data_IF_995012118388
#
_entry.id   IF_995012118388
#
_cell.length_a   1.000
_cell.length_b   1.000
_cell.length_c   1.000
_cell.angle_alpha   90.00
_cell.angle_beta   90.00
_cell.angle_gamma   90.00
#
_symmetry.space_group_name_H-M   'P 1'
#
loop_
_entity.id
_entity.type
_entity.pdbx_description
1 polymer ?
#
# COMPACT_ATOMS: atom_id res chain seq x y z
N UNK A 1 13.91 -1.69 11.31
CA UNK A 1 14.74 -0.56 11.02
C UNK A 1 13.54 0.98 10.84
N UNK A 2 14.25 2.38 10.75
CA UNK A 2 13.88 3.49 10.44
C UNK A 2 13.94 3.67 9.07
N UNK A 3 13.27 4.12 8.48
CA UNK A 3 13.65 4.57 7.20
C UNK A 3 14.72 6.04 7.12
N UNK A 4 15.56 5.61 6.40
CA UNK A 4 16.66 6.50 5.87
C UNK A 4 15.80 8.09 5.55
N UNK A 5 16.39 9.15 5.47
CA UNK A 5 15.90 10.25 5.41
C UNK A 5 16.10 10.69 4.44
N UNK A 6 16.74 9.94 3.16
CA UNK A 6 17.11 9.71 1.43
C UNK A 6 15.91 8.79 0.91
N UNK A 7 14.60 8.08 1.48
CA UNK A 7 13.91 7.43 1.15
C UNK A 7 12.60 8.30 1.40
N UNK A 8 11.84 9.25 0.29
CA UNK A 8 10.78 9.74 0.54
C UNK A 8 9.72 9.02 0.01
N UNK A 9 8.63 9.69 0.06
CA UNK A 9 7.28 9.28 -0.89
C UNK A 9 7.43 9.40 -2.18
N UNK A 10 7.89 10.50 -3.20
CA UNK A 10 8.49 9.89 -4.49
C UNK A 10 9.48 9.49 -4.92
N UNK A 11 10.12 8.31 -3.74
CA UNK A 11 10.69 7.08 -4.19
C UNK A 11 10.94 6.19 -2.80
N UNK A 12 10.45 5.50 -2.93
CA UNK A 12 9.81 4.64 -1.76
C UNK A 12 10.76 3.15 -1.93
N UNK A 13 11.86 2.99 -2.78
CA UNK A 13 12.55 1.76 -3.43
C UNK A 13 13.34 1.35 -2.12
N UNK A 14 13.26 0.21 -2.12
CA UNK A 14 13.43 -0.77 -0.37
C UNK A 14 12.35 -2.18 -0.27
N UNK A 15 12.77 -2.82 0.74
CA UNK A 15 12.19 -3.48 1.30
C UNK A 15 11.44 -3.03 2.68
N UNK A 16 10.37 -3.63 3.03
CA UNK A 16 9.70 -3.04 4.13
C UNK A 16 9.03 -4.59 4.66
N UNK A 17 9.01 -4.49 5.83
CA UNK A 17 8.59 -5.61 6.90
C UNK A 17 7.57 -5.32 7.64
N UNK A 18 6.02 -5.63 7.07
CA UNK A 18 4.80 -5.19 8.16
C UNK A 18 5.08 -5.43 9.43
N UNK A 19 5.34 -4.72 10.48
CA UNK A 19 5.19 -4.51 12.14
C UNK A 19 4.26 -4.76 12.52
N UNK A 20 3.58 -6.07 12.57
CA UNK A 20 1.95 -6.44 13.04
C UNK A 20 2.12 -5.56 14.62
N UNK A 21 3.20 -5.69 15.33
CA UNK A 21 2.82 -4.78 17.18
C UNK A 21 1.87 -3.45 16.69
N UNK A 22 2.53 -2.51 15.65
CA UNK A 22 2.28 -1.54 15.64
C UNK A 22 1.02 -1.36 14.65
N UNK A 23 0.93 -2.02 13.67
CA UNK A 23 -0.37 -2.23 12.48
C UNK A 23 -1.62 -2.34 13.50
N UNK A 24 -2.80 -2.35 12.63
CA UNK A 24 -4.40 -2.55 13.11
C UNK A 24 -4.75 -3.42 12.38
N UNK A 25 -5.74 -4.74 12.93
CA UNK A 25 -6.13 -5.52 12.14
C UNK A 25 -6.72 -5.62 11.32
N UNK A 26 -6.41 -5.98 10.15
CA UNK A 26 -7.24 -6.05 8.50
C UNK A 26 -8.33 -7.17 8.52
N UNK A 27 -8.27 -7.80 9.56
CA UNK A 27 -9.87 -8.78 9.46
C UNK A 27 -11.23 -8.55 9.18
N UNK A 28 -11.69 -7.13 9.69
CA UNK A 28 -12.72 -6.96 9.16
C UNK A 28 -12.53 -6.43 8.00
N UNK A 29 -11.84 -5.97 7.27
CA UNK A 29 -11.48 -5.69 5.66
C UNK A 29 -11.66 -6.60 4.98
N UNK A 30 -10.65 -7.56 5.18
CA UNK A 30 -10.72 -8.58 4.64
C UNK A 30 -12.08 -9.47 4.45
N UNK A 31 -12.91 -9.44 5.25
CA UNK A 31 -13.90 -10.17 5.60
C UNK A 31 -15.24 -9.44 4.73
N UNK A 32 -15.39 -7.67 5.13
CA UNK A 32 -15.83 -6.96 4.03
C UNK A 32 -15.36 -7.35 2.53
N UNK A 33 -14.49 -7.50 2.60
CA UNK A 33 -13.64 -7.55 0.58
C UNK A 33 -14.40 -9.59 0.76
N UNK A 34 -15.16 -10.17 1.21
CA UNK A 34 -15.18 -11.31 0.74
C UNK A 34 -14.32 -12.55 0.90
N UNK A 35 -12.70 -12.04 1.54
CA UNK A 35 -11.49 -12.71 1.95
C UNK A 35 -12.12 -14.29 2.97
N UNK A 36 -12.48 -15.49 2.17
CA UNK A 36 -12.69 -16.60 3.39
C UNK A 36 -12.05 -16.68 4.29
N UNK A 37 -12.82 -17.18 5.09
CA UNK A 37 -12.42 -16.86 6.63
C UNK A 37 -11.06 -17.73 7.36
N UNK A 38 -10.64 -18.75 6.20
CA UNK A 38 -9.78 -19.39 6.71
C UNK A 38 -8.27 -18.95 6.05
N UNK A 39 -8.83 -18.00 5.21
CA UNK A 39 -7.53 -17.92 4.55
C UNK A 39 -7.08 -16.42 5.02
N UNK A 40 -8.08 -15.23 5.47
CA UNK A 40 -7.88 -14.14 6.60
C UNK A 40 -7.02 -15.00 8.05
N UNK A 41 -7.22 -15.80 8.58
CA UNK A 41 -6.53 -16.60 9.15
C UNK A 41 -5.24 -16.82 9.15
N UNK A 42 -4.96 -17.30 8.42
CA UNK A 42 -3.41 -17.64 7.67
C UNK A 42 -2.62 -16.10 7.17
N UNK A 43 -3.41 -15.27 6.48
CA UNK A 43 -2.98 -13.69 6.54
C UNK A 43 -2.77 -12.95 8.08
N UNK A 44 -3.54 -13.44 8.97
CA UNK A 44 -3.27 -12.66 10.11
C UNK A 44 -1.75 -13.53 10.99
N UNK A 45 -1.57 -14.77 10.35
CA UNK A 45 -0.41 -15.25 11.34
C UNK A 45 1.19 -14.98 10.14
N UNK A 46 0.50 -14.66 8.64
CA UNK A 46 1.79 -14.44 8.03
C UNK A 46 2.69 -13.08 7.78
N UNK A 47 4.14 -13.69 8.00
CA UNK A 47 4.75 -12.54 7.39
C UNK A 47 4.21 -11.56 6.14
N UNK A 48 4.49 -10.67 6.01
CA UNK A 48 4.58 -9.81 5.04
C UNK A 48 5.43 -8.74 4.43
N UNK A 49 6.22 -8.97 3.27
CA UNK A 49 7.19 -8.13 3.25
C UNK A 49 7.10 -7.34 1.79
N UNK A 50 7.06 -6.55 2.00
CA UNK A 50 6.93 -6.03 0.68
C UNK A 50 8.40 -5.36 0.02
N UNK A 51 8.37 -5.17 -1.30
CA UNK A 51 9.71 -4.67 -1.91
C UNK A 51 9.47 -3.63 -3.26
N UNK A 52 9.78 -2.44 -3.33
CA UNK A 52 9.42 -1.67 -4.37
C UNK A 52 10.57 -1.32 -4.98
N UNK A 53 11.01 -1.03 -6.29
CA UNK A 53 12.01 -0.69 -7.05
C UNK A 53 11.46 0.58 -8.09
N UNK A 54 12.07 1.71 -7.93
CA UNK A 54 11.31 2.72 -8.49
C UNK A 54 11.86 2.23 -9.91
N UNK A 55 11.26 2.51 -11.02
CA UNK A 55 11.59 2.75 -12.28
C UNK A 55 12.22 4.08 -13.10
N UNK A 56 13.38 3.67 -13.93
CA UNK A 56 13.71 4.64 -14.73
C UNK A 56 12.74 5.01 -15.59
N UNK A 57 12.41 6.67 -15.68
CA UNK A 57 11.46 7.46 -16.41
C UNK A 57 12.04 6.63 -18.22
N UNK A 58 10.73 6.84 -18.75
CA UNK A 58 11.04 6.18 -19.89
C UNK A 58 10.18 7.17 -20.72
N UNK A 59 10.88 7.45 -22.68
CA UNK A 59 10.62 9.03 -23.27
C UNK A 59 8.39 8.52 -23.54
N UNK A 60 8.65 7.33 -23.26
CA UNK A 60 6.91 7.16 -23.61
C UNK A 60 6.08 7.66 -22.39
N UNK A 61 6.50 6.90 -21.16
CA UNK A 61 5.64 7.14 -19.88
C UNK A 61 6.67 8.06 -18.69
N UNK A 62 6.12 9.54 -18.73
CA UNK A 62 6.74 10.81 -17.49
C UNK A 62 6.40 10.36 -16.21
N UNK A 63 5.04 9.66 -15.94
CA UNK A 63 4.45 9.40 -14.57
C UNK A 63 5.59 8.33 -13.77
N UNK A 64 5.69 8.70 -12.59
CA UNK A 64 6.97 7.67 -11.90
C UNK A 64 6.12 6.23 -11.89
N UNK A 65 7.01 5.08 -12.09
CA UNK A 65 6.75 3.78 -11.46
C UNK A 65 7.61 2.95 -10.81
N UNK A 66 6.64 2.09 -10.31
CA UNK A 66 7.82 1.10 -9.50
C UNK A 66 7.19 -0.43 -9.84
N UNK A 67 8.21 -1.10 -9.62
CA UNK A 67 7.92 -2.42 -9.97
C UNK A 67 7.66 -3.06 -7.92
N UNK A 68 6.83 -3.92 -8.16
CA UNK A 68 6.67 -4.25 -6.75
C UNK A 68 6.50 -5.77 -6.44
N UNK A 69 6.70 -6.05 -5.55
CA UNK A 69 6.96 -7.71 -5.13
C UNK A 69 6.62 -7.40 -3.55
N UNK A 70 5.11 -8.60 -3.40
CA UNK A 70 4.47 -8.88 -2.04
C UNK A 70 5.05 -9.96 -1.97
N UNK A 71 5.54 -10.59 -0.89
CA UNK A 71 5.98 -11.68 -0.38
C UNK A 71 5.47 -12.01 0.71
N UNK A 72 4.37 -13.05 0.94
CA UNK A 72 3.11 -13.78 2.19
C UNK A 72 4.07 -15.10 2.41
N UNK A 73 4.12 -15.22 3.95
CA UNK A 73 4.59 -16.63 4.46
C UNK A 73 4.20 -16.93 5.97
N UNK A 74 2.93 -17.94 6.31
CA UNK A 74 3.09 -18.91 4.92
C UNK A 74 1.66 -18.21 4.42
N UNK A 75 1.30 -19.19 3.01
CA UNK A 75 0.25 -18.90 2.20
C UNK A 75 0.19 -19.01 1.00
N UNK A 76 1.75 -18.73 0.57
CA UNK A 76 2.08 -18.55 -1.11
C UNK A 76 1.55 -17.27 -1.62
N UNK A 77 0.60 -16.27 -1.14
CA UNK A 77 -0.05 -15.24 -1.73
C UNK A 77 0.98 -14.48 -2.57
N UNK A 78 2.00 -14.57 -2.98
CA UNK A 78 2.80 -13.46 -3.70
C UNK A 78 2.38 -13.45 -4.60
N UNK A 79 2.94 -11.80 -5.08
CA UNK A 79 2.61 -10.95 -6.10
C UNK A 79 3.69 -9.85 -6.66
N UNK A 80 3.29 -10.23 -8.38
CA UNK A 80 4.53 -9.42 -8.84
C UNK A 80 4.00 -8.26 -9.71
N UNK A 81 3.68 -7.00 -9.42
CA UNK A 81 2.99 -5.94 -10.10
C UNK A 81 3.42 -4.90 -10.35
N UNK A 82 3.15 -3.78 -10.86
CA UNK A 82 3.71 -2.25 -11.68
C UNK A 82 2.76 -1.32 -11.02
N UNK A 83 3.19 -0.36 -10.19
CA UNK A 83 2.27 0.38 -10.16
C UNK A 83 3.02 1.83 -10.49
N UNK A 84 2.05 2.23 -11.78
CA UNK A 84 2.25 3.60 -12.42
C UNK A 84 1.31 4.99 -11.96
N UNK A 85 2.04 5.52 -11.35
CA UNK A 85 1.34 6.48 -10.98
C UNK A 85 1.17 8.39 -11.57
N UNK A 86 -0.12 7.41 -12.78
CA UNK A 86 -0.42 8.29 -13.59
C UNK A 86 -2.11 9.05 -13.35
N UNK A 87 -2.52 8.13 -12.02
CA UNK A 87 -4.33 8.38 -12.04
C UNK A 87 -4.98 7.69 -13.09
N UNK A 88 -4.47 6.42 -13.71
CA UNK A 88 -5.46 6.09 -15.15
C UNK A 88 -5.51 4.62 -14.15
N UNK A 89 -7.15 3.98 -14.35
CA UNK A 89 -7.61 2.61 -14.24
C UNK A 89 -6.88 1.42 -14.65
N UNK A 90 -6.24 0.24 -14.09
CA UNK A 90 -6.03 -0.27 -15.31
C UNK A 90 -6.46 -2.01 -14.38
N UNK A 91 -7.14 -2.68 -14.84
CA UNK A 91 -7.73 -4.30 -14.41
C UNK A 91 -6.09 -5.01 -14.30
N UNK A 92 -6.23 -6.02 -13.46
CA UNK A 92 -5.32 -6.72 -12.90
C UNK A 92 -5.78 -7.85 -12.25
N UNK A 93 -5.47 -9.31 -12.38
CA UNK A 93 -6.01 -10.29 -11.42
C UNK A 93 -4.90 -10.51 -10.23
N UNK A 94 -5.41 -9.90 -8.51
CA UNK A 94 -4.62 -10.44 -7.64
C UNK A 94 -5.29 -12.18 -7.07
N UNK A 95 -4.16 -12.60 -6.07
CA UNK A 95 -4.48 -14.37 -5.86
C UNK A 95 -5.63 -13.98 -5.46
N UNK A 96 -6.11 -13.30 -3.94
CA UNK A 96 -6.92 -13.55 -3.23
C UNK A 96 -8.32 -12.53 -3.32
N UNK A 97 -8.10 -11.64 -4.19
CA UNK A 97 -9.37 -10.39 -4.71
C UNK A 97 -9.75 -10.33 -5.75
N UNK A 98 -9.01 -11.71 -6.75
CA UNK A 98 -9.48 -11.66 -8.30
C UNK A 98 -9.47 -10.75 -9.33
N UNK A 99 -10.31 -10.37 -9.80
CA UNK A 99 -9.79 -8.73 -10.94
C UNK A 99 -10.59 -8.06 -9.96
N UNK A 100 -10.15 -6.55 -10.08
CA UNK A 100 -9.51 -5.31 -9.49
C UNK A 100 -9.21 -4.53 -10.53
N UNK A 101 -10.03 -3.18 -10.49
CA UNK A 101 -9.30 -2.31 -11.45
C UNK A 101 -8.32 -1.26 -10.02
N UNK A 102 -7.52 -1.09 -10.29
CA UNK A 102 -6.55 -0.33 -9.84
C UNK A 102 -5.62 1.23 -10.14
N UNK A 103 -5.95 2.17 -9.74
CA UNK A 103 -5.18 3.46 -10.43
C UNK A 103 -4.41 3.58 -9.10
N UNK A 104 -2.87 4.22 -8.90
CA UNK A 104 -2.35 5.02 -8.38
C UNK A 104 -2.25 6.81 -8.57
N UNK A 105 -1.44 7.43 -7.93
CA UNK A 105 -1.08 8.87 -7.87
C UNK A 105 -0.47 9.35 -6.87
N UNK A 106 -0.06 10.63 -6.80
CA UNK A 106 0.99 11.23 -5.72
C UNK A 106 -0.43 12.17 -5.73
N UNK A 107 -0.36 12.75 -4.13
CA UNK A 107 -1.39 13.75 -3.39
C UNK A 107 -0.31 14.69 -2.34
N UNK A 108 -1.27 15.58 -2.43
CA UNK A 108 -0.57 16.43 -0.92
C UNK A 108 -1.00 16.26 0.49
N UNK A 109 -0.99 16.84 1.52
CA UNK A 109 -1.25 16.37 2.82
C UNK A 109 -2.85 16.76 3.09
N UNK A 110 -3.11 17.91 1.97
CA UNK A 110 -4.97 18.35 2.25
C UNK A 110 -5.87 17.18 1.59
N UNK A 111 -5.34 16.94 0.38
CA UNK A 111 -6.25 15.58 0.32
C UNK A 111 -6.05 14.27 1.31
N UNK A 112 -4.82 13.90 1.41
CA UNK A 112 -4.11 12.43 2.49
C UNK A 112 -5.55 12.55 3.97
N UNK A 113 -5.34 13.87 3.70
CA UNK A 113 -6.58 14.00 5.58
C UNK A 113 -7.87 13.98 5.10
N UNK A 114 -8.73 14.14 4.05
CA UNK A 114 -9.92 13.67 3.61
C UNK A 114 -9.80 11.81 3.85
N UNK A 115 -8.27 11.49 3.92
CA UNK A 115 -9.16 9.78 3.92
C UNK A 115 -8.39 9.59 5.42
N UNK A 116 -8.53 10.29 6.36
CA UNK A 116 -7.93 10.42 7.63
C UNK A 116 -6.38 9.85 7.59
N UNK A 117 -5.76 10.13 6.73
CA UNK A 117 -4.27 9.90 6.56
C UNK A 117 -3.87 11.52 7.00
N UNK A 118 -3.54 12.09 8.31
CA UNK A 118 -3.07 13.22 8.73
C UNK A 118 -1.33 13.28 9.40
N UNK A 119 -1.13 14.46 8.92
CA UNK A 119 0.22 14.78 9.73
C UNK A 119 1.73 13.77 8.81
N UNK A 120 1.13 13.49 7.81
CA UNK A 120 2.65 12.76 6.42
C UNK A 120 3.45 13.63 6.16
N UNK A 121 4.79 13.38 6.41
CA UNK A 121 6.19 14.09 5.90
C UNK A 121 5.83 14.21 4.10
N UNK A 122 6.13 15.35 3.93
CA UNK A 122 5.97 15.88 2.64
C UNK A 122 7.54 16.26 2.13
N UNK A 123 7.71 15.69 0.79
CA UNK A 123 8.99 15.79 -0.11
C UNK A 123 8.83 17.31 -0.56
N UNK A 124 10.43 17.46 -1.03
CA UNK A 124 10.53 18.88 -1.86
C UNK A 124 9.82 18.67 -3.01
N UNK A 125 8.94 17.74 -3.93
CA UNK A 125 7.91 17.98 -5.02
C UNK A 125 6.47 18.49 -4.11
N UNK A 126 6.81 18.68 -2.98
CA UNK A 126 5.28 18.57 -2.42
C UNK A 126 4.44 17.20 -2.27
N UNK A 127 4.91 16.48 -2.46
CA UNK A 127 4.03 15.04 -2.69
C UNK A 127 4.19 14.54 -0.88
N UNK A 128 2.88 14.29 -0.55
CA UNK A 128 2.72 13.92 0.95
C UNK A 128 2.72 12.00 1.05
N UNK A 129 1.86 11.95 0.32
CA UNK A 129 1.30 10.33 -0.21
C UNK A 129 1.11 10.16 -1.93
N UNK A 130 1.35 8.31 -1.77
CA UNK A 130 0.84 7.52 -2.61
C UNK A 130 -0.60 7.55 -2.43
N UNK A 131 -1.52 7.75 -3.67
CA UNK A 131 -3.11 7.36 -3.21
C UNK A 131 -3.03 6.25 -3.93
N UNK A 132 -4.08 5.21 -3.50
CA UNK A 132 -3.38 4.14 -4.52
C UNK A 132 -5.68 3.41 -4.05
N UNK A 133 -5.82 3.25 -5.27
CA UNK A 133 -7.23 3.49 -5.22
C UNK A 133 -7.35 1.74 -5.90
N UNK A 134 -7.94 0.74 -5.49
CA UNK A 134 -8.30 -0.85 -5.72
C UNK A 134 -10.11 -1.02 -5.64
N UNK A 135 -10.74 -1.33 -6.60
CA UNK A 135 -12.18 -1.46 -6.80
C UNK A 135 -12.33 -3.38 -7.43
N UNK A 136 -13.03 -4.20 -6.71
CA UNK A 136 -13.97 -5.19 -7.87
C UNK A 136 -15.37 -4.83 -8.11
N UNK A 137 -15.52 -4.33 -9.30
CA UNK A 137 -17.01 -4.38 -9.52
C UNK A 137 -17.75 -5.81 -9.32
N UNK A 138 -17.05 -6.78 -9.36
CA UNK A 138 -17.73 -8.17 -9.21
C UNK A 138 -18.20 -8.08 -7.57
N UNK A 139 -17.48 -8.18 -6.92
CA UNK A 139 -17.33 -8.33 -5.24
C UNK A 139 -18.10 -6.91 -4.51
N UNK A 140 -18.55 -6.02 -5.51
CA UNK A 140 -19.22 -4.94 -4.99
C UNK A 140 -18.47 -3.80 -4.21
N UNK A 141 -17.07 -3.83 -3.51
CA UNK A 141 -16.22 -3.09 -3.06
C UNK A 141 -15.44 -2.44 -3.39
N UNK A 142 -14.99 -0.73 -2.78
CA UNK A 142 -13.57 -0.01 -3.08
C UNK A 142 -13.05 -0.01 -1.82
N UNK A 143 -11.38 0.15 -2.25
CA UNK A 143 -10.41 0.38 -1.47
C UNK A 143 -9.78 1.78 -1.72
N UNK A 144 -9.53 2.42 -0.73
CA UNK A 144 -8.46 3.11 -0.82
C UNK A 144 -7.25 3.39 0.61
N UNK A 145 -6.06 3.39 -0.54
CA UNK A 145 -5.15 3.27 0.34
C UNK A 145 -4.07 4.16 0.12
N UNK A 146 -3.76 5.57 1.18
CA UNK A 146 -2.57 6.04 1.21
C UNK A 146 -1.15 5.83 2.09
N UNK A 147 -0.25 6.10 1.75
CA UNK A 147 0.93 5.48 1.54
C UNK A 147 1.44 6.71 1.82
N UNK A 148 2.13 6.63 2.74
CA UNK A 148 3.19 8.01 3.35
C UNK A 148 4.24 7.81 4.56
N UNK A 149 4.96 8.42 5.30
CA UNK A 149 6.00 8.39 5.65
C UNK A 149 5.56 8.88 7.35
N UNK A 150 5.61 8.42 8.36
CA UNK A 150 5.10 9.07 10.04
C UNK A 150 6.50 8.86 10.25
N UNK A 151 6.26 9.17 11.79
CA UNK A 151 7.31 9.39 12.74
C UNK A 151 6.18 8.62 14.18
N UNK A 152 6.96 7.45 14.27
CA UNK A 152 5.86 6.71 15.06
C UNK A 152 7.22 5.72 16.07
N UNK A 153 6.71 6.17 17.65
CA UNK A 153 7.93 6.02 18.87
C UNK A 153 9.20 6.58 18.30
N UNK A 154 9.44 8.04 17.74
CA UNK A 154 10.68 8.22 17.40
C UNK A 154 11.25 8.02 16.09
N UNK A 155 10.61 6.74 15.45
CA UNK A 155 11.20 5.85 14.50
C UNK A 155 9.93 6.39 13.33
N UNK A 156 11.22 6.70 12.63
CA UNK A 156 10.64 6.81 11.18
C UNK A 156 10.06 5.96 10.01
N UNK A 157 9.02 5.72 9.57
CA UNK A 157 8.25 4.36 9.38
C UNK A 157 7.50 4.80 7.83
N UNK A 158 7.45 3.43 6.79
CA UNK A 158 6.49 3.98 5.63
C UNK A 158 5.33 3.41 6.53
N UNK A 159 3.72 3.77 6.16
CA UNK A 159 2.63 3.56 6.93
C UNK A 159 1.57 3.61 5.68
N UNK A 160 0.39 2.73 5.58
CA UNK A 160 -0.27 2.85 4.52
C UNK A 160 -2.04 2.84 5.58
N UNK A 161 -2.44 4.02 4.96
CA UNK A 161 -3.10 4.15 5.80
C UNK A 161 -4.60 3.17 4.98
N UNK A 162 -5.77 2.24 5.31
CA UNK A 162 -6.04 1.77 4.93
C UNK A 162 -8.13 1.98 5.19
N UNK A 163 -9.14 1.81 3.75
CA UNK A 163 -10.12 2.04 3.85
C UNK A 163 -10.59 1.15 2.95
N UNK A 164 -11.85 0.63 3.58
CA UNK A 164 -12.53 -0.49 2.47
C UNK A 164 -14.08 0.08 2.88
N UNK A 165 -14.83 0.48 1.84
CA UNK A 165 -16.30 0.30 1.43
C UNK A 165 -16.90 -0.69 0.51
N UNK A 166 -17.98 -1.14 1.13
CA UNK A 166 -18.83 -1.89 0.42
C UNK A 166 -20.64 -1.70 0.99
N UNK A 167 -21.27 -1.27 0.00
CA UNK A 167 -22.36 -0.34 0.71
C UNK A 167 -22.28 0.35 1.52
N UNK A 168 -22.89 0.39 2.57
CA UNK A 168 -22.66 1.49 3.87
C UNK A 168 -21.71 1.31 4.96
N UNK A 169 -21.50 -0.08 4.96
CA UNK A 169 -19.99 -0.67 5.56
C UNK A 169 -18.84 -0.04 5.42
N UNK A 170 -17.89 0.53 6.20
CA UNK A 170 -16.73 0.63 6.23
C UNK A 170 -15.63 0.40 7.07
N UNK A 171 -14.64 -0.04 6.34
CA UNK A 171 -13.75 -0.86 7.37
C UNK A 171 -12.27 0.03 7.00
N UNK A 172 -11.60 -0.04 8.10
CA UNK A 172 -10.13 1.11 8.32
C UNK A 172 -9.34 0.10 8.97
N UNK A 173 -8.02 -0.04 8.10
CA UNK A 173 -6.77 -0.12 9.01
C UNK A 173 -5.59 0.58 8.68
N UNK A 174 -4.73 0.68 9.47
CA UNK A 174 -3.43 1.50 9.56
C UNK A 174 -2.20 -0.23 9.61
N UNK A 175 -1.74 0.17 8.42
CA UNK A 175 -0.23 -0.85 8.22
C UNK A 175 1.17 0.18 8.47
N UNK A 176 1.98 -0.48 9.44
CA UNK A 176 2.78 0.48 9.42
C UNK A 176 4.10 -1.16 9.36
N UNK A 177 5.61 -0.08 8.55
CA UNK A 177 5.95 -1.26 8.06
C UNK A 177 7.78 -0.52 8.46
N UNK A 178 8.74 -1.50 8.87
CA UNK A 178 9.86 -1.35 9.11
C UNK A 178 10.62 -1.33 7.92
N UNK A 179 11.80 -0.61 8.00
CA UNK A 179 12.65 -0.78 6.72
C UNK A 179 13.80 -2.02 6.75
N UNK A 180 13.91 -2.73 5.64
CA UNK A 180 14.88 -3.47 5.72
C UNK A 180 16.23 -3.63 5.30
N UNK A 181 16.25 -2.76 4.55
CA UNK A 181 17.17 -2.15 3.46
C UNK A 181 17.18 -1.85 1.92
N UNK A 182 17.92 -1.75 0.93
CA UNK A 182 17.73 -2.02 -0.69
C UNK A 182 16.85 -2.71 -0.88
N UNK A 183 16.53 -2.85 -1.88
CA UNK A 183 15.97 -3.88 -3.01
C UNK A 183 16.70 -4.82 -2.79
N UNK A 184 16.58 -5.87 -2.98
CA UNK A 184 17.44 -7.01 -3.54
C UNK A 184 17.31 -6.98 -5.36
N UNK A 185 18.55 -6.68 -5.81
CA UNK A 185 19.25 -7.37 -7.30
C UNK A 185 18.93 -8.32 -7.71
#
# INVERSE_FOLDING_TARGET
MAAPTTINISDVSGRWLLNRQLSQSTEAMFALQGIPWIIRKIINFATLELEYVKLDPTPDATAARFAFKQTVRPGGFDTRNEYILDGESRTDTVPIFGEVSMRCHYIGNDEAAKHDAVGLETDNAGHAAILEILSSEPMGWAATTVWGFEVIDGVRRLVKHNSTIKGEKIEKAKLVFDYLGPPQA
#
